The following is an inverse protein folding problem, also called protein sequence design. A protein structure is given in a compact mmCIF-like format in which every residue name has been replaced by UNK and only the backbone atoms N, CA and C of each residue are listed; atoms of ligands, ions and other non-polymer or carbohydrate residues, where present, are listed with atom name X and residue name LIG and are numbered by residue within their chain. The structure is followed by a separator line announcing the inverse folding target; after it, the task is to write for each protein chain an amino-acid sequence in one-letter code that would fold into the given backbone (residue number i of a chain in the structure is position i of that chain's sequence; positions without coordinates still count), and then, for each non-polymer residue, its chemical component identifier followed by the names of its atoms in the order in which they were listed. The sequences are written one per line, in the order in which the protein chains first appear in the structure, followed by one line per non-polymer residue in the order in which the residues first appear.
data_IF_370685525485
#
_entry.id   IF_370685525485
#
_cell.length_a   1.000
_cell.length_b   1.000
_cell.length_c   1.000
_cell.angle_alpha   90.00
_cell.angle_beta   90.00
_cell.angle_gamma   90.00
#
_symmetry.space_group_name_H-M   'P 1'
#
loop_
_entity.id
_entity.type
_entity.pdbx_description
1 polymer ?
#
# COMPACT_ATOMS: atom_id res chain seq x y z
N UNK A 1 19.33 24.87 -18.27
CA UNK A 1 19.69 24.20 -16.91
C UNK A 1 18.54 23.83 -15.89
N UNK A 2 18.43 22.05 -15.77
CA UNK A 2 17.56 21.25 -15.15
C UNK A 2 17.70 21.41 -13.30
N UNK A 3 16.84 22.21 -13.20
CA UNK A 3 16.72 22.36 -11.65
C UNK A 3 16.41 20.98 -10.97
N UNK A 4 16.89 20.71 -9.97
CA UNK A 4 16.73 19.52 -9.31
C UNK A 4 15.11 19.99 -8.65
N UNK A 5 14.19 19.33 -8.59
CA UNK A 5 12.68 19.84 -7.77
C UNK A 5 12.63 18.64 -6.76
N UNK A 6 12.93 18.93 -5.27
CA UNK A 6 12.10 17.83 -4.49
C UNK A 6 11.11 18.10 -4.31
N UNK A 7 10.40 16.87 -4.59
CA UNK A 7 9.70 16.19 -4.62
C UNK A 7 8.87 15.58 -3.20
N UNK A 8 8.03 16.39 -2.28
CA UNK A 8 7.85 16.04 -1.05
C UNK A 8 6.15 14.97 -1.21
N UNK A 9 6.58 13.71 -1.19
CA UNK A 9 5.00 12.66 -0.88
C UNK A 9 4.60 12.79 -0.11
N UNK A 10 3.32 13.62 0.11
CA UNK A 10 2.63 13.95 1.62
C UNK A 10 1.92 12.32 1.99
N UNK A 11 2.75 12.02 3.36
CA UNK A 11 1.83 10.78 3.92
C UNK A 11 0.84 10.95 4.64
N UNK A 12 -0.38 10.59 4.72
CA UNK A 12 -1.33 10.80 5.54
C UNK A 12 -1.33 9.53 6.24
N UNK A 13 -1.05 9.36 7.55
CA UNK A 13 -1.67 8.36 9.03
C UNK A 13 -2.95 8.08 8.81
N UNK A 14 -3.62 7.08 8.30
CA UNK A 14 -4.85 6.74 8.95
C UNK A 14 -4.61 4.96 8.94
N UNK A 15 -5.56 4.62 10.43
CA UNK A 15 -5.06 3.46 11.33
C UNK A 15 -6.91 2.74 10.53
N UNK A 16 -7.06 1.58 9.72
CA UNK A 16 -8.11 0.54 9.97
C UNK A 16 -7.85 -0.07 10.63
N UNK A 17 -9.13 -0.98 10.99
CA UNK A 17 -9.47 -1.86 11.71
C UNK A 17 -8.84 -3.21 10.43
N UNK A 18 -8.66 -4.14 10.61
CA UNK A 18 -8.30 -5.31 9.81
C UNK A 18 -8.49 -6.15 10.81
N UNK A 19 -9.16 -7.49 10.26
CA UNK A 19 -9.21 -8.94 10.76
C UNK A 19 -8.00 -9.27 11.26
N UNK A 20 -7.79 -10.09 12.40
CA UNK A 20 -6.37 -10.78 12.97
C UNK A 20 -5.69 -11.47 12.02
N UNK A 21 -6.78 -12.38 11.41
CA UNK A 21 -6.47 -13.12 10.38
C UNK A 21 -5.38 -12.61 8.99
N UNK A 22 -5.94 -11.82 8.24
CA UNK A 22 -5.75 -10.53 7.41
C UNK A 22 -4.03 -10.28 8.13
N UNK A 23 -4.13 -9.91 9.00
CA UNK A 23 -2.61 -8.97 9.58
C UNK A 23 -1.99 -9.94 10.12
N UNK A 24 -2.48 -11.48 10.10
CA UNK A 24 -0.76 -12.43 10.01
C UNK A 24 -0.67 -12.71 9.16
N UNK A 25 -1.51 -12.58 7.95
CA UNK A 25 -0.83 -13.26 6.67
C UNK A 25 -0.62 -12.02 6.36
N UNK A 26 -0.61 -10.64 5.81
CA UNK A 26 0.21 -9.46 5.47
C UNK A 26 1.45 -9.27 5.95
N UNK A 27 1.90 -9.81 7.54
CA UNK A 27 2.85 -9.61 8.42
C UNK A 27 3.78 -11.08 8.04
N UNK A 28 3.44 -12.23 7.34
CA UNK A 28 4.15 -13.10 7.02
C UNK A 28 4.96 -13.15 5.35
N UNK A 29 3.77 -12.10 4.71
CA UNK A 29 3.92 -12.12 2.87
C UNK A 29 4.87 -10.91 3.02
N UNK A 30 4.91 -10.09 4.04
CA UNK A 30 5.89 -8.97 3.82
C UNK A 30 7.09 -9.43 4.75
N UNK A 31 7.22 -10.44 5.19
CA UNK A 31 8.60 -11.12 5.76
C UNK A 31 9.25 -12.00 4.84
N UNK A 32 8.43 -12.88 4.05
CA UNK A 32 8.87 -13.38 3.40
C UNK A 32 9.68 -12.78 2.17
N UNK A 33 9.21 -11.43 1.88
CA UNK A 33 9.29 -10.72 0.36
C UNK A 33 10.53 -9.24 1.17
N UNK A 34 10.59 -9.81 2.58
CA UNK A 34 12.17 -8.62 3.32
C UNK A 34 11.42 -7.50 2.87
N UNK A 35 10.08 -6.65 2.83
CA UNK A 35 9.53 -5.20 2.75
C UNK A 35 8.58 -4.98 3.99
N UNK A 36 8.23 -4.11 4.33
CA UNK A 36 7.67 -3.21 5.63
C UNK A 36 5.96 -4.06 5.30
N UNK A 37 4.93 -4.44 6.29
CA UNK A 37 4.13 -4.48 6.12
C UNK A 37 2.96 -2.81 5.58
N UNK A 38 3.78 -1.97 5.93
CA UNK A 38 2.99 -0.12 5.46
C UNK A 38 3.13 -0.61 3.85
N UNK A 39 4.50 -1.08 3.36
CA UNK A 39 4.72 -0.60 1.80
C UNK A 39 3.71 -1.98 1.30
N UNK A 40 3.77 -3.09 1.55
CA UNK A 40 3.00 -4.26 1.37
C UNK A 40 0.96 -3.52 1.23
N UNK A 41 0.34 -3.15 2.34
CA UNK A 41 -0.54 -2.86 2.48
C UNK A 41 -0.51 -1.65 1.12
N UNK A 42 0.17 -0.53 0.77
CA UNK A 42 0.17 0.55 -0.24
C UNK A 42 0.20 -0.26 -1.24
N UNK A 43 0.56 -0.75 -1.48
CA UNK A 43 1.05 -1.78 -3.35
C UNK A 43 -0.32 -2.49 -3.10
N UNK A 44 -0.69 -3.07 -2.39
CA UNK A 44 -2.00 -3.78 -2.39
C UNK A 44 -3.12 -2.83 -2.82
N UNK A 45 -3.20 -1.95 -1.83
CA UNK A 45 -4.50 -1.15 -1.91
C UNK A 45 -4.31 -0.44 -3.74
N UNK A 46 -3.09 0.18 -4.00
CA UNK A 46 -2.79 0.83 -5.39
C UNK A 46 -3.28 -0.09 -6.13
N UNK A 47 -2.62 -1.77 -6.26
CA UNK A 47 -2.86 -2.75 -7.15
C UNK A 47 -4.85 -2.90 -7.53
N UNK A 48 -5.16 -3.52 -6.09
CA UNK A 48 -6.08 -3.72 -5.86
C UNK A 48 -7.32 -2.48 -6.33
N UNK A 49 -7.02 -0.61 -6.58
CA UNK A 49 -7.49 0.03 -7.01
C UNK A 49 -7.23 0.52 -8.72
N UNK A 50 -6.40 -0.16 -9.24
CA UNK A 50 -6.10 0.09 -10.81
C UNK A 50 -6.70 -1.21 -11.53
N UNK A 51 -6.89 -2.50 -10.33
CA UNK A 51 -7.74 -3.58 -11.22
C UNK A 51 -9.13 -3.47 -10.50
N UNK A 52 -9.15 -2.60 -9.86
CA UNK A 52 -11.20 -2.88 -10.09
C UNK A 52 -11.64 -2.70 -11.33
N UNK A 53 -11.98 -3.42 -11.29
CA UNK A 53 -13.18 -3.31 -12.58
C UNK A 53 -14.24 -2.55 -12.48
N UNK A 54 -13.96 -1.46 -13.67
CA UNK A 54 -14.44 -0.02 -13.74
C UNK A 54 -15.81 -0.48 -14.61
N UNK A 55 -16.21 -1.48 -14.60
CA UNK A 55 -17.61 -1.70 -15.08
C UNK A 55 -18.41 -2.15 -13.83
N UNK A 56 -19.50 -1.61 -13.54
CA UNK A 56 -20.38 -0.55 -14.37
C UNK A 56 -21.29 0.35 -13.63
N UNK A 57 -21.45 1.41 -13.90
CA UNK A 57 -22.21 2.17 -13.72
C UNK A 57 -23.85 2.26 -12.94
#
# INVERSE_FOLDING_TARGET
MMQFQIKKTEYVNRTYRIPKELAERLSQVAQEEDISVNELVVQSCEFALDNLNKEDR
#
